data_IF_785576382025
#
_entry.id   IF_785576382025
#
_cell.length_a   1.000
_cell.length_b   1.000
_cell.length_c   1.000
_cell.angle_alpha   90.00
_cell.angle_beta   90.00
_cell.angle_gamma   90.00
#
_symmetry.space_group_name_H-M   'P 1'
#
loop_
_entity.id
_entity.type
_entity.pdbx_description
1 polymer ?
#
# COMPACT_ATOMS: atom_id res chain seq x y z
N UNK A 1 -21.49 14.51 9.25
CA UNK A 1 -20.61 14.98 9.27
C UNK A 1 -19.41 14.64 8.78
N UNK A 2 -19.06 15.40 7.65
CA UNK A 2 -18.27 14.44 6.42
C UNK A 2 -16.73 13.32 7.09
N UNK A 3 -16.70 12.68 6.85
CA UNK A 3 -15.56 11.84 6.74
C UNK A 3 -14.74 12.63 5.89
N UNK A 4 -14.48 12.64 4.86
CA UNK A 4 -13.84 13.85 3.94
C UNK A 4 -13.03 14.83 4.25
N UNK A 5 -13.83 15.22 4.94
CA UNK A 5 -13.30 17.06 5.86
C UNK A 5 -12.38 16.62 7.00
N UNK A 6 -12.41 15.22 7.61
CA UNK A 6 -11.76 15.00 8.33
C UNK A 6 -10.38 14.49 7.64
N UNK A 7 -10.41 13.81 6.73
CA UNK A 7 -9.32 12.95 5.69
C UNK A 7 -8.29 14.13 5.44
N UNK A 8 -9.06 15.15 4.92
CA UNK A 8 -8.39 16.57 4.27
C UNK A 8 -7.43 17.10 5.71
N UNK A 9 -8.02 17.68 7.19
CA UNK A 9 -7.20 18.14 8.00
C UNK A 9 -6.33 16.90 8.55
N UNK A 10 -6.42 15.73 8.58
CA UNK A 10 -5.21 14.43 8.87
C UNK A 10 -4.13 14.74 8.08
N UNK A 11 -4.12 15.16 6.73
CA UNK A 11 -3.16 15.05 5.60
C UNK A 11 -2.55 16.34 5.80
N UNK A 12 -3.22 17.85 5.95
CA UNK A 12 -2.61 19.52 6.34
C UNK A 12 -1.81 18.93 7.53
N UNK A 13 -1.64 18.39 8.30
CA UNK A 13 -0.90 18.73 9.95
C UNK A 13 0.01 17.76 9.15
N UNK A 14 1.51 17.59 8.86
CA UNK A 14 2.12 16.86 9.69
C UNK A 14 2.73 16.34 11.50
N UNK A 15 1.24 15.55 11.10
CA UNK A 15 1.17 15.04 12.56
C UNK A 15 2.62 14.07 12.86
N UNK A 16 3.23 14.35 14.63
CA UNK A 16 4.19 13.69 14.73
C UNK A 16 3.89 12.32 14.52
N UNK A 17 5.00 11.79 13.74
CA UNK A 17 4.92 10.46 13.69
C UNK A 17 5.71 9.68 14.99
N UNK A 18 4.33 8.68 15.23
CA UNK A 18 5.07 7.88 16.46
C UNK A 18 6.04 6.48 15.99
N UNK A 19 6.82 7.01 15.97
CA UNK A 19 7.85 6.06 15.16
C UNK A 19 8.54 5.16 16.46
N UNK A 20 9.02 4.24 16.56
CA UNK A 20 9.13 2.94 17.40
C UNK A 20 9.86 1.81 16.53
N UNK A 21 10.84 1.13 16.93
CA UNK A 21 11.56 0.11 16.43
C UNK A 21 10.48 -1.09 16.31
N UNK A 22 10.12 -1.45 15.21
CA UNK A 22 8.71 -2.46 14.44
C UNK A 22 9.60 -3.18 13.69
N UNK A 23 9.27 -4.75 14.02
CA UNK A 23 9.21 -5.52 12.78
C UNK A 23 8.81 -5.53 11.26
N UNK A 24 9.26 -5.80 10.46
CA UNK A 24 8.79 -5.23 9.02
C UNK A 24 7.91 -6.74 8.62
N UNK A 25 8.57 -7.65 8.44
CA UNK A 25 7.74 -8.85 8.97
C UNK A 25 6.33 -9.13 9.25
N UNK A 26 6.46 -8.77 10.90
CA UNK A 26 5.57 -9.12 11.19
C UNK A 26 4.15 -8.24 11.14
N UNK A 27 4.72 -6.83 10.50
CA UNK A 27 3.83 -5.60 9.75
C UNK A 27 3.18 -6.05 8.30
N UNK A 28 3.48 -6.45 7.83
CA UNK A 28 3.57 -7.29 6.60
C UNK A 28 2.45 -8.21 6.94
N UNK A 29 2.86 -9.33 7.80
CA UNK A 29 2.06 -10.53 7.56
C UNK A 29 0.70 -10.51 8.23
N UNK A 30 0.73 -9.16 8.95
CA UNK A 30 -0.80 -8.59 9.36
C UNK A 30 -1.58 -8.00 9.17
N UNK A 31 -0.85 -7.69 8.02
CA UNK A 31 -1.16 -6.94 6.43
C UNK A 31 -2.19 -7.36 5.25
N UNK A 32 -1.33 -8.57 5.11
CA UNK A 32 -1.74 -9.76 4.33
C UNK A 32 -2.74 -10.61 4.87
N UNK A 33 -2.39 -10.90 6.54
CA UNK A 33 -3.92 -11.31 7.01
C UNK A 33 -5.66 -10.85 6.62
N UNK A 34 -5.10 -9.03 7.12
CA UNK A 34 -6.76 -8.22 6.88
C UNK A 34 -6.62 -8.59 5.05
N UNK A 35 -5.98 -8.24 4.27
CA UNK A 35 -6.50 -8.02 2.83
C UNK A 35 -6.54 -9.26 1.99
N UNK A 36 -5.77 -10.54 2.20
CA UNK A 36 -6.47 -11.77 1.53
C UNK A 36 -7.36 -12.64 1.58
N UNK A 37 -8.57 -11.89 2.28
CA UNK A 37 -10.06 -12.41 2.17
C UNK A 37 -10.38 -11.24 1.02
N UNK A 38 -10.53 -10.56 0.53
CA UNK A 38 -10.67 -9.64 -0.22
C UNK A 38 -9.74 -9.77 -1.56
N UNK A 39 -8.91 -9.86 -1.68
CA UNK A 39 -7.88 -10.68 -2.49
C UNK A 39 -8.88 -11.93 -3.07
N UNK A 40 -8.70 -12.60 -2.64
CA UNK A 40 -9.32 -13.79 -2.83
C UNK A 40 -10.87 -13.92 -3.80
N UNK A 41 -11.74 -13.00 -2.89
CA UNK A 41 -13.11 -12.44 -3.71
C UNK A 41 -12.83 -12.32 -5.00
N UNK A 42 -11.73 -11.15 -5.23
CA UNK A 42 -11.48 -10.74 -6.60
C UNK A 42 -10.21 -11.48 -7.43
N UNK A 43 -10.14 -12.34 -6.70
CA UNK A 43 -9.12 -14.08 -7.83
C UNK A 43 -8.13 -13.31 -8.00
N UNK A 44 -8.30 -12.33 -7.12
CA UNK A 44 -5.82 -12.06 -6.94
C UNK A 44 -5.17 -12.58 -6.22
N UNK A 45 -4.21 -13.40 -6.45
CA UNK A 45 -3.24 -14.05 -5.58
C UNK A 45 -2.26 -13.15 -5.13
N UNK A 46 -1.88 -13.27 -3.85
CA UNK A 46 -0.70 -12.41 -3.31
C UNK A 46 0.58 -12.96 -2.77
N UNK A 47 1.77 -12.68 -3.43
CA UNK A 47 3.18 -13.49 -2.82
C UNK A 47 4.01 -12.71 -2.19
N UNK A 48 4.56 -13.06 -1.02
CA UNK A 48 5.89 -12.17 -0.86
C UNK A 48 6.96 -13.24 -0.33
N UNK A 49 7.59 -12.18 -0.93
CA UNK A 49 9.09 -12.26 -0.84
C UNK A 49 10.01 -11.76 -0.10
N UNK A 50 10.76 -12.36 0.67
CA UNK A 50 11.51 -11.33 2.14
C UNK A 50 13.39 -11.98 1.71
N UNK A 51 13.97 -10.84 1.74
CA UNK A 51 15.21 -10.98 0.90
C UNK A 51 16.05 -10.93 2.56
N UNK A 52 16.73 -11.96 3.08
CA UNK A 52 17.25 -11.98 4.06
C UNK A 52 16.53 -11.85 5.41
N UNK A 53 17.13 -12.06 6.55
CA UNK A 53 16.39 -11.76 7.64
C UNK A 53 15.56 -10.10 7.96
N UNK A 54 14.17 -10.12 8.47
CA UNK A 54 12.83 -9.10 9.00
C UNK A 54 14.05 -8.17 9.69
N UNK A 55 14.40 -6.68 8.81
CA UNK A 55 14.95 -5.49 10.19
C UNK A 55 13.92 -5.41 10.62
N UNK A 56 14.71 -4.70 11.69
CA UNK A 56 14.16 -4.19 12.83
C UNK A 56 13.72 -2.51 12.10
N UNK A 57 12.94 -2.07 11.92
CA UNK A 57 12.86 -0.21 11.34
C UNK A 57 11.87 0.62 12.50
N UNK A 58 12.52 2.04 12.16
CA UNK A 58 12.39 2.75 12.78
C UNK A 58 10.96 3.53 12.20
N UNK A 59 10.01 3.18 12.57
CA UNK A 59 8.71 3.22 11.70
C UNK A 59 7.56 4.01 12.82
N UNK A 60 6.44 5.00 12.07
CA UNK A 60 5.42 4.41 12.50
C UNK A 60 4.00 3.80 11.71
N UNK A 61 3.97 2.44 12.52
CA UNK A 61 3.48 1.27 12.18
C UNK A 61 1.71 1.18 11.59
N UNK A 62 1.39 2.25 12.26
CA UNK A 62 -0.19 2.31 11.36
C UNK A 62 0.06 3.26 10.28
N UNK A 63 0.90 4.12 10.77
CA UNK A 63 0.60 4.74 8.82
C UNK A 63 1.39 4.28 8.16
N UNK A 64 2.29 3.04 8.16
CA UNK A 64 3.13 2.25 7.19
C UNK A 64 1.73 1.31 6.51
N UNK A 65 1.43 0.74 7.53
CA UNK A 65 0.24 -0.06 7.62
C UNK A 65 -0.96 0.34 6.25
N UNK A 66 -0.99 1.29 6.81
CA UNK A 66 -1.67 2.12 5.77
C UNK A 66 -2.04 3.06 4.40
N UNK A 67 -0.56 3.42 4.12
CA UNK A 67 0.17 3.31 2.84
C UNK A 67 0.13 1.99 2.01
N UNK A 68 0.67 0.98 2.48
CA UNK A 68 0.78 -0.32 2.12
C UNK A 68 -0.79 -0.74 1.13
N UNK A 69 -1.57 -0.70 2.22
CA UNK A 69 -2.84 -1.18 2.47
C UNK A 69 -3.70 -0.56 1.01
N UNK A 70 -3.34 0.84 1.26
CA UNK A 70 -4.13 1.91 0.08
C UNK A 70 -3.84 1.59 -1.62
N UNK A 71 -2.31 0.77 -1.19
CA UNK A 71 -1.49 0.45 -2.72
C UNK A 71 -2.01 -0.93 -3.17
N UNK A 72 -2.34 -1.62 -2.37
CA UNK A 72 -2.49 -2.78 -2.63
C UNK A 72 -4.26 -3.09 -2.61
N UNK A 73 -4.50 -2.55 -2.42
CA UNK A 73 -6.16 -2.16 -2.49
C UNK A 73 -6.38 -1.50 -3.85
N UNK A 74 -5.83 -0.29 -4.10
CA UNK A 74 -5.67 -0.10 -4.99
C UNK A 74 -5.33 -0.88 -6.81
N UNK A 75 -4.60 -1.49 -6.80
CA UNK A 75 -3.84 -3.12 -7.08
C UNK A 75 -5.28 -4.10 -7.27
N UNK A 76 -5.69 -4.13 -6.37
CA UNK A 76 -6.77 -5.05 -6.58
C UNK A 76 -8.24 -4.79 -7.23
N UNK A 77 -8.01 -3.59 -6.74
CA UNK A 77 -9.39 -2.96 -7.54
C UNK A 77 -9.32 -2.65 -9.23
N UNK A 78 -7.76 -2.70 -9.45
CA UNK A 78 -7.34 -2.43 -10.98
C UNK A 78 -7.52 -3.48 -11.45
N UNK A 79 -7.99 -4.80 -11.26
CA UNK A 79 -8.04 -5.90 -11.40
C UNK A 79 -8.68 -6.98 -11.51
N UNK A 80 -9.87 -6.11 -12.43
CA UNK A 80 -11.08 -6.79 -11.91
C UNK A 80 -11.48 -8.36 -12.75
N UNK A 81 -10.52 -9.33 -13.62
CA UNK A 81 -10.71 -10.44 -14.23
C UNK A 81 -9.69 -10.82 -13.82
N UNK A 82 -9.28 -10.64 -12.36
CA UNK A 82 -8.22 -10.69 -11.52
C UNK A 82 -6.74 -11.03 -11.49
N UNK A 83 -5.49 -11.21 -10.91
CA UNK A 83 -4.40 -11.16 -11.46
C UNK A 83 -3.16 -11.31 -9.90
N UNK A 84 -2.53 -10.89 -10.39
CA UNK A 84 -1.45 -11.56 -8.86
C UNK A 84 -0.36 -10.27 -8.74
N UNK A 85 -0.49 -10.12 -7.31
CA UNK A 85 0.40 -9.10 -6.67
C UNK A 85 1.77 -9.78 -5.84
N UNK A 86 2.95 -9.30 -6.43
CA UNK A 86 4.15 -9.80 -5.81
C UNK A 86 4.49 -8.56 -5.19
N UNK A 87 4.74 -8.73 -3.50
CA UNK A 87 5.62 -7.80 -2.65
C UNK A 87 6.77 -8.70 -2.66
N UNK A 88 7.54 -8.09 -2.75
CA UNK A 88 9.16 -7.94 -2.46
C UNK A 88 9.64 -7.18 -0.80
N UNK A 89 10.24 -7.62 -0.18
CA UNK A 89 11.03 -6.77 0.81
C UNK A 89 12.55 -7.06 0.77
N UNK A 90 13.31 -6.27 0.86
CA UNK A 90 14.84 -6.18 0.45
C UNK A 90 15.64 -4.98 1.13
N UNK A 91 16.72 -5.47 2.01
CA UNK A 91 17.39 -4.64 2.03
C UNK A 91 18.39 -3.93 1.62
N UNK A 92 18.63 -2.49 1.05
CA UNK A 92 19.65 -2.49 0.39
C UNK A 92 20.48 -1.17 0.63
N UNK A 93 21.34 -1.25 0.93
CA UNK A 93 22.45 -0.15 1.70
C UNK A 93 21.63 0.55 3.08
N UNK A 94 21.64 1.72 3.49
CA UNK A 94 20.99 1.82 4.58
C UNK A 94 19.21 1.76 4.12
N UNK A 95 19.16 1.57 3.58
CA UNK A 95 17.46 1.37 3.12
C UNK A 95 16.38 0.17 3.14
N UNK A 96 15.31 0.00 3.46
CA UNK A 96 14.48 -0.88 3.57
C UNK A 96 13.47 -0.86 2.49
N UNK A 97 13.52 -1.17 1.60
CA UNK A 97 13.02 -1.26 -0.13
C UNK A 97 11.58 -2.17 0.28
N UNK A 98 10.15 -1.81 0.02
CA UNK A 98 9.16 -2.85 -0.23
C UNK A 98 8.84 -2.49 -1.73
N UNK A 99 8.93 -3.37 -2.72
CA UNK A 99 8.76 -3.54 -3.86
C UNK A 99 7.18 -4.09 -3.85
N UNK A 100 5.98 -3.42 -4.50
CA UNK A 100 5.18 -4.07 -5.06
C UNK A 100 4.66 -3.90 -6.31
N UNK A 101 4.51 -5.35 -7.20
CA UNK A 101 4.04 -5.29 -8.81
C UNK A 101 3.13 -5.98 -8.98
N UNK A 102 1.62 -5.41 -9.24
CA UNK A 102 0.90 -6.12 -10.01
C UNK A 102 0.84 -6.30 -11.57
N UNK A 103 -0.20 -7.47 -11.94
CA UNK A 103 -0.26 -7.49 -13.55
C UNK A 103 -1.45 -7.05 -13.63
N UNK A 104 -1.94 -6.15 -13.31
CA UNK A 104 -2.87 -5.08 -13.82
C UNK A 104 -2.75 -4.48 -15.27
N UNK A 105 -4.07 -3.76 -15.49
CA UNK A 105 -3.65 -2.63 -17.25
C UNK A 105 -2.39 -1.96 -17.39
N UNK A 106 -1.98 -1.28 -15.63
CA UNK A 106 -0.70 -0.60 -15.84
C UNK A 106 -1.37 1.30 -15.29
N UNK A 107 -0.49 1.62 -15.64
CA UNK A 107 -0.96 3.39 -15.69
C UNK A 107 -0.23 4.37 -17.08
N UNK A 108 -0.92 4.55 -17.78
CA UNK A 108 -0.93 5.21 -19.04
C UNK A 108 0.25 6.79 -18.21
N UNK A 109 1.00 6.76 -19.45
CA UNK A 109 2.46 7.57 -18.71
C UNK A 109 1.90 8.97 -18.84
N UNK A 110 0.87 9.89 -19.36
CA UNK A 110 0.65 11.02 -19.74
C UNK A 110 -0.35 10.96 -17.60
N UNK A 111 -0.64 9.77 -17.01
CA UNK A 111 -0.99 9.97 -15.66
C UNK A 111 0.01 9.72 -14.64
N UNK A 112 1.21 9.33 -14.78
CA UNK A 112 2.95 9.56 -13.68
C UNK A 112 2.97 10.36 -12.79
N UNK A 113 2.75 11.63 -12.89
CA UNK A 113 2.78 13.10 -12.63
C UNK A 113 1.52 13.06 -11.39
N UNK A 114 0.31 12.31 -11.82
CA UNK A 114 -1.07 12.95 -11.12
C UNK A 114 -1.35 11.85 -10.59
N UNK A 115 -1.28 10.43 -10.67
CA UNK A 115 -1.50 9.50 -9.62
C UNK A 115 -1.15 9.97 -8.03
N UNK A 116 -0.34 10.93 -7.70
CA UNK A 116 -0.08 10.96 -6.52
C UNK A 116 -0.77 12.51 -5.94
N UNK A 117 -1.60 12.99 -6.82
CA UNK A 117 -2.07 13.94 -6.63
C UNK A 117 -3.48 13.82 -5.67
N UNK A 118 -3.46 14.85 -4.90
CA UNK A 118 -4.73 14.16 -3.27
C UNK A 118 -6.01 14.16 -4.52
N UNK A 119 -6.90 13.41 -4.23
CA UNK A 119 -8.27 13.29 -5.20
C UNK A 119 -8.40 12.96 -6.32
N UNK A 120 -6.78 12.58 -7.11
CA UNK A 120 -6.75 12.18 -8.21
C UNK A 120 -7.28 10.47 -8.31
N UNK A 121 -8.61 10.10 -9.06
CA UNK A 121 -8.63 9.09 -9.36
C UNK A 121 -9.48 9.09 -10.46
N UNK A 122 -9.33 7.83 -11.26
CA UNK A 122 -9.63 7.76 -12.65
C UNK A 122 -10.73 7.08 -13.04
N UNK A 123 -11.29 6.18 -11.46
CA UNK A 123 -12.41 5.44 -11.36
C UNK A 123 -13.38 6.50 -10.84
N UNK A 124 -15.03 5.70 -11.16
CA UNK A 124 -16.14 6.83 -11.50
C UNK A 124 -16.81 6.54 -9.53
N UNK A 125 -16.73 7.87 -9.04
CA UNK A 125 -17.18 7.76 -7.77
C UNK A 125 -15.62 7.55 -6.73
N UNK A 126 -14.51 7.41 -7.30
CA UNK A 126 -13.33 7.32 -6.24
C UNK A 126 -13.65 8.35 -5.65
N UNK A 127 -12.63 8.47 -4.41
CA UNK A 127 -12.76 9.18 -3.32
C UNK A 127 -11.39 9.85 -3.22
N UNK A 128 -10.70 9.58 -4.48
CA UNK A 128 -9.08 9.52 -4.87
C UNK A 128 -8.48 8.24 -4.23
#
# INVERSE_FOLDING_TARGET
MNKLAKDCLSFSKSGDLNRTEEDIGRIIEELLSLITPHADLNGVNIYLTMSGSCPQILVDRDKLKQALLNIILNAIEAMTDGGNIAITVSRKDSYLNIFIKDTGPGIPDELHDKIFGLFYSTKSGGTG
#
